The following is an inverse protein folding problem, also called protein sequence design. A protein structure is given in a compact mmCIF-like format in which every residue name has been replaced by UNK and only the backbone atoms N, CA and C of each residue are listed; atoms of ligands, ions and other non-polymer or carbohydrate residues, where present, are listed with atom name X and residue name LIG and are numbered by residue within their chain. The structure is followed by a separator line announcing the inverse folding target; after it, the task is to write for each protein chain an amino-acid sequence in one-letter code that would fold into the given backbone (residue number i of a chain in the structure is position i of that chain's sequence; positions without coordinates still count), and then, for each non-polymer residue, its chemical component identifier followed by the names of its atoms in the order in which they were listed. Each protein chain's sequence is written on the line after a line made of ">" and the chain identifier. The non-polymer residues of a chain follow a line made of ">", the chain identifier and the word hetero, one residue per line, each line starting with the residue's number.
data_IF_986075587041
#
_entry.id   IF_986075587041
#
_cell.length_a   1.000
_cell.length_b   1.000
_cell.length_c   1.000
_cell.angle_alpha   90.00
_cell.angle_beta   90.00
_cell.angle_gamma   90.00
#
_symmetry.space_group_name_H-M   'P 1'
#
loop_
_entity.id
_entity.type
_entity.pdbx_description
1 polymer ?
#
# COMPACT_ATOMS: atom_id res chain seq x y z
N UNK A 1 15.60 12.24 -10.66
CA UNK A 1 14.71 11.33 -10.76
C UNK A 1 13.94 10.76 -9.60
N UNK A 2 13.37 10.92 -9.12
CA UNK A 2 12.42 10.07 -7.54
C UNK A 2 12.31 8.86 -8.25
N UNK A 3 12.58 8.13 -7.04
CA UNK A 3 12.51 6.71 -7.61
C UNK A 3 11.08 6.03 -7.13
N UNK A 4 10.66 5.13 -7.80
CA UNK A 4 9.37 4.98 -7.85
C UNK A 4 8.40 4.42 -6.00
N UNK A 5 9.56 4.72 -5.68
CA UNK A 5 9.32 4.37 -3.76
C UNK A 5 8.96 5.46 -3.49
N UNK A 6 9.26 7.01 -3.76
CA UNK A 6 9.28 8.48 -3.54
C UNK A 6 7.86 8.69 -3.56
N UNK A 7 7.34 8.65 -4.90
CA UNK A 7 6.20 9.18 -5.16
C UNK A 7 4.67 8.14 -5.03
N UNK A 8 4.55 7.26 -4.62
CA UNK A 8 3.77 6.53 -3.39
C UNK A 8 3.75 6.86 -2.03
N UNK A 9 4.78 7.16 -1.20
CA UNK A 9 5.00 7.66 -0.28
C UNK A 9 4.60 8.82 -0.07
N UNK A 10 4.65 10.45 -1.29
CA UNK A 10 4.57 11.68 -0.90
C UNK A 10 2.75 11.35 -1.29
N UNK A 11 2.55 10.95 -2.28
CA UNK A 11 0.86 10.29 -2.67
C UNK A 11 0.19 10.07 -1.86
N UNK A 12 0.51 8.63 -1.10
CA UNK A 12 -0.14 8.35 0.59
C UNK A 12 -0.12 9.22 1.62
N UNK A 13 0.72 9.91 1.98
CA UNK A 13 0.38 11.30 2.72
C UNK A 13 -0.13 12.28 2.40
N UNK A 14 -0.47 12.98 1.09
CA UNK A 14 -1.27 13.76 0.38
C UNK A 14 -2.79 13.36 0.83
N UNK A 15 -3.07 12.44 0.53
CA UNK A 15 -4.44 11.50 0.24
C UNK A 15 -4.76 11.47 1.82
N UNK A 16 -3.47 10.82 2.87
CA UNK A 16 -4.16 11.65 4.35
C UNK A 16 -4.58 12.67 4.83
N UNK A 17 -3.54 13.74 4.32
CA UNK A 17 -3.72 15.07 4.51
C UNK A 17 -5.30 15.69 4.06
N UNK A 18 -5.88 15.17 2.93
CA UNK A 18 -6.67 15.23 2.67
C UNK A 18 -7.97 14.50 3.19
N UNK A 19 -7.67 13.61 4.28
CA UNK A 19 -8.57 12.55 4.65
C UNK A 19 -8.91 11.49 3.45
N UNK A 20 -8.79 11.21 2.16
CA UNK A 20 -9.08 10.40 1.28
C UNK A 20 -8.86 8.64 2.10
N UNK A 21 -9.63 8.14 2.30
CA UNK A 21 -9.45 7.02 2.47
C UNK A 21 -9.79 5.73 1.08
N UNK A 22 -8.75 4.81 1.79
CA UNK A 22 -8.09 3.62 0.70
C UNK A 22 -8.82 2.62 1.30
N UNK A 23 -9.20 1.81 -0.14
CA UNK A 23 -9.70 0.51 0.59
C UNK A 23 -9.95 -0.54 -0.81
N UNK A 24 -9.74 -1.66 -0.58
CA UNK A 24 -9.99 -3.04 -1.87
C UNK A 24 -11.03 -3.63 -1.38
N UNK A 25 -11.70 -3.43 -2.50
CA UNK A 25 -13.31 -4.79 -2.32
C UNK A 25 -12.82 -6.08 -2.91
N UNK A 26 -13.77 -7.17 -2.47
CA UNK A 26 -13.52 -8.14 -2.50
C UNK A 26 -13.49 -8.62 -3.90
N UNK A 27 -13.55 -7.85 -5.22
CA UNK A 27 -12.32 -8.10 -6.08
C UNK A 27 -11.49 -7.77 -6.44
N UNK A 28 -10.55 -7.22 -5.11
CA UNK A 28 -9.75 -6.75 -5.63
C UNK A 28 -9.49 -5.34 -6.41
N UNK A 29 -10.08 -4.46 -6.59
CA UNK A 29 -10.01 -3.28 -7.34
C UNK A 29 -10.03 -2.24 -5.83
N UNK A 30 -8.97 -1.38 -6.16
CA UNK A 30 -8.67 -0.30 -5.25
C UNK A 30 -9.95 1.07 -5.41
N UNK A 31 -10.57 1.39 -4.30
CA UNK A 31 -11.37 2.17 -3.77
C UNK A 31 -11.38 3.36 -2.99
N UNK A 32 -11.05 4.60 -3.64
CA UNK A 32 -10.45 5.98 -2.93
C UNK A 32 -11.81 6.95 -2.38
N UNK A 33 -12.31 6.87 -1.55
CA UNK A 33 -13.27 8.04 -0.85
C UNK A 33 -12.60 8.89 -0.44
N UNK A 34 -13.42 9.80 -0.94
CA UNK A 34 -12.38 11.12 -0.72
C UNK A 34 -13.89 12.66 -0.12
N UNK A 35 -13.35 13.40 0.39
CA UNK A 35 -14.46 15.01 0.41
C UNK A 35 -14.59 15.32 -0.81
N UNK A 36 -15.83 15.81 -1.55
CA UNK A 36 -16.11 16.33 -2.51
C UNK A 36 -14.96 18.00 -3.03
N UNK A 37 -15.17 17.57 -4.44
CA UNK A 37 -13.83 18.25 -4.45
C UNK A 37 -12.34 18.30 -4.45
N UNK A 38 -12.00 17.56 -3.54
CA UNK A 38 -10.48 17.46 -3.06
C UNK A 38 -9.81 16.14 -4.47
N UNK A 39 -10.06 15.41 -4.83
CA UNK A 39 -9.73 14.46 -6.20
C UNK A 39 -9.82 15.40 -7.54
N UNK A 40 -8.39 16.15 -7.45
CA UNK A 40 -8.51 17.00 -8.96
C UNK A 40 -8.03 16.22 -10.38
N UNK A 41 -7.82 16.42 -11.21
CA UNK A 41 -7.02 15.71 -12.41
C UNK A 41 -5.73 14.91 -12.31
N UNK A 42 -5.17 16.16 -11.54
CA UNK A 42 -3.57 16.16 -11.08
C UNK A 42 -3.53 14.59 -9.99
N UNK A 43 -4.19 14.73 -9.48
CA UNK A 43 -4.60 13.72 -8.41
C UNK A 43 -4.81 12.20 -8.24
N UNK A 44 -5.75 12.47 -9.50
CA UNK A 44 -6.21 10.97 -9.64
C UNK A 44 -5.80 10.39 -10.79
N UNK A 45 -4.84 11.38 -11.75
CA UNK A 45 -3.35 10.58 -12.46
C UNK A 45 -2.77 9.59 -11.45
N UNK A 46 -1.94 10.41 -10.36
CA UNK A 46 -1.12 9.88 -9.92
C UNK A 46 -1.67 8.51 -8.97
N UNK A 47 -3.17 8.80 -8.60
CA UNK A 47 -3.37 7.66 -7.58
C UNK A 47 -3.51 6.81 -9.29
N UNK A 48 -4.26 6.74 -10.59
CA UNK A 48 -4.05 6.20 -11.27
C UNK A 48 -2.48 5.00 -11.75
N UNK A 49 -1.60 5.96 -11.83
CA UNK A 49 -0.41 5.44 -12.16
C UNK A 49 0.40 4.68 -10.89
N UNK A 50 -0.37 4.72 -9.49
CA UNK A 50 0.04 4.06 -8.85
C UNK A 50 -0.84 2.92 -7.94
N UNK A 51 -1.98 2.61 -8.98
CA UNK A 51 -2.73 2.13 -8.34
C UNK A 51 -2.39 0.35 -8.08
N UNK A 52 -1.90 -0.33 -8.70
CA UNK A 52 -1.32 -1.82 -8.27
C UNK A 52 -0.78 -1.79 -7.18
N UNK A 53 0.06 -0.49 -6.83
CA UNK A 53 1.09 -0.12 -5.70
C UNK A 53 0.29 -0.18 -4.50
N UNK A 54 -0.84 1.01 -4.86
CA UNK A 54 -1.84 1.43 -3.54
C UNK A 54 -2.77 0.37 -3.27
N UNK A 55 -3.10 -0.48 -4.08
CA UNK A 55 -4.17 -1.86 -3.94
C UNK A 55 -3.27 -2.84 -2.96
N UNK A 56 -2.21 -3.12 -3.41
CA UNK A 56 -1.08 -4.01 -2.43
C UNK A 56 -1.23 -3.72 -1.26
N UNK A 57 -0.59 -2.23 -1.05
CA UNK A 57 -0.54 -2.09 0.08
C UNK A 57 -1.59 -1.55 0.97
N UNK A 58 -2.77 -1.24 0.82
CA UNK A 58 -3.95 -0.86 1.80
C UNK A 58 -4.06 -2.51 2.31
N UNK A 59 -4.15 -3.95 0.88
CA UNK A 59 -4.31 -4.91 0.93
C UNK A 59 -3.63 -5.50 2.67
N UNK A 60 -2.58 -4.71 2.44
CA UNK A 60 -1.30 -5.36 3.20
C UNK A 60 -1.35 -4.57 5.03
N UNK A 61 -2.38 -3.74 4.56
CA UNK A 61 -2.27 -2.77 5.79
C UNK A 61 -3.20 -3.41 6.91
N UNK A 62 -3.64 -4.88 7.19
CA UNK A 62 -4.32 -5.53 8.31
C UNK A 62 -3.66 -7.14 7.75
N UNK A 63 -3.60 -8.06 8.75
CA UNK A 63 -3.91 -9.37 8.50
C UNK A 63 -5.40 -10.00 8.38
N UNK A 64 -5.40 -10.72 7.36
CA UNK A 64 -6.53 -11.35 6.75
C UNK A 64 -6.78 -12.32 8.15
N UNK A 65 -6.16 -12.73 8.91
CA UNK A 65 -6.67 -14.00 9.66
C UNK A 65 -6.98 -13.14 11.16
N UNK A 66 -6.41 -12.42 11.98
CA UNK A 66 -6.59 -11.59 12.66
C UNK A 66 -6.83 -10.38 13.07
N UNK A 67 -7.19 -9.74 11.69
CA UNK A 67 -7.10 -8.26 11.60
C UNK A 67 -6.16 -7.33 12.54
N UNK A 68 -5.44 -7.72 13.15
CA UNK A 68 -4.35 -6.90 13.66
C UNK A 68 -3.27 -6.03 12.45
N UNK A 69 -3.09 -4.82 12.63
CA UNK A 69 -2.32 -3.69 12.07
C UNK A 69 -1.02 -3.99 12.50
N UNK A 70 -0.66 -4.79 13.49
CA UNK A 70 0.61 -4.64 13.73
C UNK A 70 1.84 -6.02 12.93
N UNK A 71 2.82 -5.75 12.61
CA UNK A 71 3.84 -6.38 11.52
C UNK A 71 5.37 -6.36 11.86
N UNK A 72 5.88 -7.49 11.71
CA UNK A 72 7.19 -7.58 11.53
C UNK A 72 7.67 -7.97 9.92
N UNK A 73 8.64 -7.05 9.18
CA UNK A 73 9.51 -6.63 8.45
C UNK A 73 10.26 -7.76 8.23
N UNK A 74 10.36 -8.70 7.72
CA UNK A 74 11.92 -9.47 7.47
C UNK A 74 12.73 -9.21 6.58
N UNK A 75 13.91 -8.78 6.02
CA UNK A 75 14.91 -8.94 5.00
C UNK A 75 15.06 -10.24 4.46
N UNK A 76 14.95 -10.54 3.22
CA UNK A 76 15.17 -11.47 2.21
C UNK A 76 15.89 -11.00 1.36
N UNK A 77 16.46 -12.24 0.31
CA UNK A 77 16.97 -11.83 -1.31
C UNK A 77 17.90 -10.51 -0.92
N UNK A 78 18.93 -11.09 0.32
CA UNK A 78 19.84 -9.91 0.62
C UNK A 78 19.44 -8.35 0.63
N UNK A 79 18.48 -8.63 1.08
CA UNK A 79 17.68 -7.16 1.77
C UNK A 79 16.87 -6.26 0.75
N UNK A 80 17.21 -7.27 -0.56
CA UNK A 80 16.30 -6.35 -1.54
C UNK A 80 14.80 -6.73 -1.78
N UNK A 81 14.79 -7.32 -0.75
CA UNK A 81 12.53 -7.70 -0.66
C UNK A 81 12.50 -7.67 1.15
N UNK A 82 11.40 -7.32 0.95
CA UNK A 82 10.74 -7.62 2.11
C UNK A 82 9.04 -8.64 2.51
N UNK A 83 9.54 -8.96 3.69
CA UNK A 83 8.12 -10.04 3.61
C UNK A 83 8.11 -9.75 4.68
N UNK A 84 6.81 -9.68 4.82
CA UNK A 84 5.70 -9.41 6.17
C UNK A 84 4.95 -10.33 7.03
N UNK A 85 5.09 -10.47 8.25
CA UNK A 85 4.27 -11.09 8.69
C UNK A 85 3.17 -10.21 9.48
N UNK A 86 2.12 -10.78 10.11
CA UNK A 86 1.67 -10.82 11.33
C UNK A 86 2.58 -10.76 12.58
N UNK A 87 3.00 -9.23 13.30
CA UNK A 87 3.27 -9.94 14.40
C UNK A 87 2.11 -10.55 16.01
N UNK A 88 1.05 -10.43 15.50
CA UNK A 88 0.14 -11.13 16.82
C UNK A 88 -0.15 -12.55 16.04
N UNK A 89 -0.32 -13.23 15.03
CA UNK A 89 -0.23 -14.51 14.60
C UNK A 89 0.57 -15.19 13.62
N UNK A 90 1.76 -13.96 13.18
CA UNK A 90 2.57 -15.33 12.56
C UNK A 90 2.33 -15.43 11.17
N UNK A 91 1.47 -14.77 11.09
CA UNK A 91 0.45 -15.57 9.23
C UNK A 91 1.56 -14.58 8.36
N UNK A 92 1.96 -14.82 7.19
CA UNK A 92 2.13 -14.04 6.33
C UNK A 92 1.22 -13.20 5.52
N UNK A 93 1.49 -12.19 5.04
CA UNK A 93 0.61 -11.33 4.59
C UNK A 93 0.80 -10.32 3.15
N UNK A 94 1.80 -10.25 2.74
CA UNK A 94 2.75 -10.54 2.04
C UNK A 94 3.78 -9.79 1.68
N UNK A 95 4.43 -8.60 0.25
CA UNK A 95 5.59 -8.32 0.23
C UNK A 95 5.32 -6.91 -0.12
N UNK A 96 5.85 -6.18 0.82
CA UNK A 96 5.97 -4.39 0.85
C UNK A 96 6.87 -4.21 -0.40
N UNK A 97 7.86 -4.93 -0.37
CA UNK A 97 8.84 -4.71 -1.30
C UNK A 97 9.30 -5.77 -1.87
N UNK A 98 9.34 -6.01 -3.36
CA UNK A 98 9.12 -7.28 -3.99
C UNK A 98 10.19 -6.87 -4.97
N UNK A 99 11.35 -7.26 -5.17
CA UNK A 99 12.45 -7.51 -6.11
C UNK A 99 12.34 -8.58 -6.83
N UNK A 100 11.76 -8.40 -8.57
CA UNK A 100 12.03 -10.18 -9.02
C UNK A 100 13.63 -10.09 -9.68
N UNK A 101 14.05 -9.21 -9.61
CA UNK A 101 15.71 -9.94 -10.60
C UNK A 101 16.33 -10.74 -9.93
N UNK A 102 15.99 -11.61 -8.62
CA UNK A 102 17.20 -12.69 -8.07
C UNK A 102 16.42 -13.48 -8.21
#
# INVERSE_FOLDING_TARGET
>A
MMGPSQGVIELIEELKAVRAVLSVDPRRRLKVRAPRGVLNDELSGRIAAFKPVLANLVRMSKCDKCRSTQFVDVEIHGGHSLRRDCARCGSFVGFPVWNPQE
#
